data_IF_547060911908
#
_entry.id   IF_547060911908
#
_cell.length_a   1.000
_cell.length_b   1.000
_cell.length_c   1.000
_cell.angle_alpha   90.00
_cell.angle_beta   90.00
_cell.angle_gamma   90.00
#
_symmetry.space_group_name_H-M   'P 1'
#
loop_
_entity.id
_entity.type
_entity.pdbx_description
1 polymer ?
#
# COMPACT_ATOMS: atom_id res chain seq x y z
N UNK A 1 -7.87 22.49 12.88
CA UNK A 1 -6.72 21.38 11.90
C UNK A 1 -6.85 19.93 12.01
N UNK A 2 -7.28 19.09 11.50
CA UNK A 2 -7.60 18.03 11.18
C UNK A 2 -6.05 16.81 10.08
N UNK A 3 -6.24 15.69 10.74
CA UNK A 3 -5.84 14.83 9.44
C UNK A 3 -6.88 14.17 8.85
N UNK A 4 -6.83 14.54 7.80
CA UNK A 4 -7.93 13.43 7.11
C UNK A 4 -7.29 12.48 6.21
N UNK A 5 -7.88 11.04 6.26
CA UNK A 5 -7.48 10.06 5.82
C UNK A 5 -8.66 9.14 4.67
N UNK A 6 -8.42 9.31 3.37
CA UNK A 6 -9.05 8.91 2.83
C UNK A 6 -8.91 7.49 2.36
N UNK A 7 -10.13 6.30 2.19
CA UNK A 7 -10.19 5.08 1.90
C UNK A 7 -9.74 4.07 3.76
N UNK A 8 -10.10 5.00 4.87
CA UNK A 8 -10.04 4.41 6.28
C UNK A 8 -10.13 3.43 6.71
N UNK A 9 -11.07 3.04 5.67
CA UNK A 9 -12.05 1.44 6.25
C UNK A 9 -11.34 0.46 5.53
N UNK A 10 -10.51 0.44 4.61
CA UNK A 10 -8.96 -0.19 3.96
C UNK A 10 -8.01 -0.75 4.58
N UNK A 11 -7.01 -1.62 4.05
CA UNK A 11 -6.14 -2.32 5.24
C UNK A 11 -5.19 -1.63 5.24
N UNK A 12 -5.01 -0.39 4.31
CA UNK A 12 -3.69 0.50 4.71
C UNK A 12 -4.36 1.70 5.86
N UNK A 13 -5.40 2.17 5.08
CA UNK A 13 -5.98 3.61 5.71
C UNK A 13 -6.09 3.02 7.61
N UNK A 14 -6.54 2.13 7.62
CA UNK A 14 -7.01 1.39 9.20
C UNK A 14 -5.43 1.99 9.65
N UNK A 15 -4.23 1.24 9.37
CA UNK A 15 -2.87 1.08 9.71
C UNK A 15 -2.68 2.64 10.12
N UNK A 16 -2.86 3.52 9.06
CA UNK A 16 -2.42 5.20 9.46
C UNK A 16 -3.18 5.62 10.48
N UNK A 17 -4.49 5.18 10.64
CA UNK A 17 -5.10 5.88 11.61
C UNK A 17 -4.56 5.25 13.25
N UNK A 18 -4.36 4.00 12.80
CA UNK A 18 -3.88 3.51 14.64
C UNK A 18 -2.44 4.30 14.75
N UNK A 19 -1.29 4.27 14.17
CA UNK A 19 -0.55 5.14 13.54
C UNK A 19 -0.12 5.93 14.38
N UNK A 20 -1.16 7.16 13.54
CA UNK A 20 -1.67 8.50 13.81
C UNK A 20 -1.67 8.64 15.70
N UNK A 21 -3.06 7.60 15.82
CA UNK A 21 -3.09 7.21 17.14
C UNK A 21 -2.51 7.09 18.29
N UNK A 22 -1.77 5.92 18.09
CA UNK A 22 -0.43 5.78 18.60
C UNK A 22 0.79 6.75 19.17
N UNK A 23 1.00 7.25 17.94
CA UNK A 23 2.09 8.88 18.34
C UNK A 23 1.20 9.75 18.90
N UNK A 24 0.21 9.87 19.25
CA UNK A 24 -0.54 10.83 20.47
C UNK A 24 -1.78 11.99 19.61
N UNK A 25 -1.46 11.49 18.56
CA UNK A 25 -2.62 12.82 17.40
C UNK A 25 -3.69 12.05 18.21
N UNK A 26 -4.48 13.22 18.82
CA UNK A 26 -5.98 12.87 19.52
C UNK A 26 -7.07 12.90 18.43
N UNK A 27 -8.21 12.08 18.98
CA UNK A 27 -8.83 11.35 18.23
C UNK A 27 -9.95 11.88 17.42
N UNK A 28 -10.52 12.90 18.08
CA UNK A 28 -11.11 13.66 17.56
C UNK A 28 -10.37 14.92 16.70
N UNK A 29 -8.81 14.83 16.82
CA UNK A 29 -8.38 15.48 15.01
C UNK A 29 -7.75 14.21 14.01
N UNK A 30 -8.57 13.57 13.64
CA UNK A 30 -8.21 12.85 12.92
C UNK A 30 -9.81 12.48 12.08
N UNK A 31 -9.66 12.66 10.97
CA UNK A 31 -11.14 12.10 10.19
C UNK A 31 -10.68 11.24 9.11
N UNK A 32 -12.11 10.01 9.83
CA UNK A 32 -11.86 9.19 8.78
C UNK A 32 -12.74 9.29 7.55
N UNK A 33 -12.46 9.54 6.01
CA UNK A 33 -12.83 9.39 5.02
C UNK A 33 -13.11 8.27 4.37
N UNK A 34 -13.95 7.53 4.47
CA UNK A 34 -14.78 6.67 3.62
C UNK A 34 -16.37 6.24 3.14
N UNK A 35 -16.28 5.29 2.02
CA UNK A 35 -17.63 5.93 1.37
C UNK A 35 -18.89 4.85 2.24
N UNK A 36 -18.99 3.99 3.07
CA UNK A 36 -19.89 3.55 3.77
C UNK A 36 -19.45 3.96 5.31
N UNK A 37 -20.05 4.56 6.30
CA UNK A 37 -20.11 4.80 7.60
C UNK A 37 -20.26 3.56 8.72
N UNK A 38 -21.04 2.86 8.09
CA UNK A 38 -21.22 1.44 9.12
C UNK A 38 -19.83 0.57 9.06
N UNK A 39 -18.97 0.89 8.08
CA UNK A 39 -17.30 0.03 8.06
C UNK A 39 -17.14 0.71 9.48
N UNK A 40 -17.36 1.98 9.60
CA UNK A 40 -16.28 2.95 10.41
C UNK A 40 -16.39 2.93 11.71
N UNK A 41 -17.68 1.95 12.38
CA UNK A 41 -18.32 2.47 13.48
C UNK A 41 -17.21 1.81 14.68
N UNK A 42 -15.82 1.40 14.48
CA UNK A 42 -15.39 0.96 15.75
C UNK A 42 -14.02 2.12 15.85
N UNK A 43 -14.26 3.29 14.50
CA UNK A 43 -13.12 4.50 14.48
C UNK A 43 -13.77 5.66 15.19
N UNK A 44 -15.31 5.50 14.72
CA UNK A 44 -15.73 6.57 15.71
C UNK A 44 -15.99 6.57 17.44
N UNK A 45 -16.25 4.85 17.44
CA UNK A 45 -15.86 4.13 18.72
C UNK A 45 -14.68 5.02 19.56
N UNK A 46 -13.65 4.89 18.76
CA UNK A 46 -12.27 5.45 19.31
C UNK A 46 -12.25 6.80 19.51
N UNK A 47 -13.16 7.99 18.52
CA UNK A 47 -13.33 9.49 18.48
C UNK A 47 -12.91 9.76 17.70
N UNK A 48 -12.59 9.17 16.44
CA UNK A 48 -12.13 9.99 15.08
C UNK A 48 -13.45 9.86 14.20
N UNK A 49 -13.30 11.41 13.85
CA UNK A 49 -14.69 12.00 13.32
C UNK A 49 -14.83 10.94 12.06
N UNK A 50 -15.49 10.63 11.41
CA UNK A 50 -16.00 9.97 10.25
C UNK A 50 -16.94 10.95 9.64
N UNK A 51 -15.93 10.82 8.15
CA UNK A 51 -17.00 11.51 6.78
C UNK A 51 -17.23 10.76 5.94
N UNK A 52 -18.43 10.87 5.67
CA UNK A 52 -19.15 9.77 4.17
C UNK A 52 -18.91 10.31 2.76
N UNK A 53 -17.62 9.55 1.98
CA UNK A 53 -17.38 10.17 0.70
C UNK A 53 -17.47 8.99 -0.11
N UNK A 54 -17.47 9.33 -1.76
CA UNK A 54 -17.35 8.39 -2.55
C UNK A 54 -16.94 9.13 -3.40
N UNK A 55 -15.78 8.78 -4.23
CA UNK A 55 -14.44 8.91 -5.29
C UNK A 55 -15.80 9.50 -6.47
N UNK A 56 -16.50 7.97 -6.68
CA UNK A 56 -17.34 8.08 -7.70
C UNK A 56 -18.22 8.79 -7.94
N UNK A 57 -18.54 9.34 -6.66
CA UNK A 57 -19.60 10.74 -6.61
C UNK A 57 -19.27 11.31 -6.28
N UNK A 58 -18.69 12.83 -6.81
CA UNK A 58 -17.67 14.23 -7.02
C UNK A 58 -19.05 15.15 -5.64
N UNK A 59 -19.99 15.27 -6.02
CA UNK A 59 -21.21 15.68 -4.87
C UNK A 59 -20.97 15.29 -3.46
N UNK A 60 -20.17 13.76 -2.94
CA UNK A 60 -20.33 13.61 -1.82
C UNK A 60 -18.70 14.08 -1.06
N UNK A 61 -17.55 14.74 -1.62
CA UNK A 61 -16.55 15.29 -1.59
C UNK A 61 -16.57 16.05 -0.74
N UNK A 62 -17.79 17.06 -1.44
CA UNK A 62 -17.77 18.37 -0.91
C UNK A 62 -17.41 18.88 0.96
N UNK A 63 -17.91 17.79 1.78
CA UNK A 63 -17.58 18.06 3.22
C UNK A 63 -16.34 17.04 3.36
N UNK A 64 -15.59 16.36 2.43
CA UNK A 64 -14.84 15.84 3.01
C UNK A 64 -13.47 16.16 3.83
N UNK A 65 -13.63 17.05 3.39
CA UNK A 65 -11.89 18.05 3.50
C UNK A 65 -12.58 19.44 4.06
N UNK A 66 -11.86 20.17 5.29
CA UNK A 66 -11.69 21.26 5.58
C UNK A 66 -10.29 22.04 5.38
N UNK A 67 -10.54 23.15 5.26
CA UNK A 67 -9.55 24.09 5.59
C UNK A 67 -8.38 24.33 6.38
N UNK A 68 -7.32 23.88 5.46
CA UNK A 68 -6.25 23.60 6.74
C UNK A 68 -5.66 22.40 7.01
N UNK A 69 -6.77 21.31 6.73
CA UNK A 69 -6.65 19.71 6.95
C UNK A 69 -5.11 19.41 6.50
N UNK A 70 -4.62 18.34 7.18
CA UNK A 70 -3.45 17.35 6.07
C UNK A 70 -4.46 16.16 5.79
N UNK A 71 -4.41 16.31 4.38
CA UNK A 71 -5.04 14.70 3.45
C UNK A 71 -4.41 13.69 3.22
N UNK A 72 -4.26 12.46 3.58
CA UNK A 72 -3.80 11.30 2.56
C UNK A 72 -4.61 10.82 1.89
N UNK A 73 -4.38 11.02 0.84
CA UNK A 73 -5.54 10.33 -0.27
C UNK A 73 -4.77 8.77 -0.60
N UNK A 74 -5.54 8.22 -0.39
CA UNK A 74 -5.41 6.66 -0.46
C UNK A 74 -5.76 6.11 -1.68
N UNK A 75 -4.90 6.10 -2.83
CA UNK A 75 -5.03 5.50 -3.86
C UNK A 75 -6.36 4.62 -4.31
N UNK A 76 -7.25 4.93 -5.37
CA UNK A 76 -8.25 3.87 -5.47
C UNK A 76 -7.61 2.14 -6.53
N UNK A 77 -8.23 1.40 -5.93
CA UNK A 77 -8.00 0.21 -6.40
C UNK A 77 -8.57 -0.09 -7.76
N UNK A 78 -9.39 0.28 -7.97
CA UNK A 78 -10.51 0.23 -9.33
C UNK A 78 -9.34 1.17 -10.43
N UNK A 79 -8.22 -0.48 -11.44
CA UNK A 79 -7.45 0.21 -12.07
C UNK A 79 -8.66 0.67 -13.84
N UNK A 80 -8.08 1.57 -14.08
CA UNK A 80 -8.39 2.07 -15.20
C UNK A 80 -9.84 3.55 -14.99
N UNK A 81 -9.98 3.31 -13.66
CA UNK A 81 -10.98 4.45 -13.08
C UNK A 81 -10.35 5.61 -11.90
N UNK A 82 -9.16 5.25 -11.68
CA UNK A 82 -8.11 6.02 -10.99
C UNK A 82 -8.28 7.74 -10.99
N UNK A 83 -7.90 7.77 -12.46
CA UNK A 83 -7.47 8.90 -13.00
C UNK A 83 -9.06 10.13 -12.67
N UNK A 84 -10.22 9.84 -13.08
CA UNK A 84 -11.19 10.45 -12.86
C UNK A 84 -11.46 10.51 -11.40
N UNK A 85 -11.44 9.43 -10.58
CA UNK A 85 -11.67 8.88 -9.10
C UNK A 85 -10.72 10.69 -8.04
N UNK A 86 -9.29 10.28 -8.75
CA UNK A 86 -8.36 10.80 -7.71
C UNK A 86 -8.49 12.25 -8.53
N UNK A 87 -8.85 13.05 -9.52
CA UNK A 87 -9.38 14.52 -10.24
C UNK A 87 -10.47 14.34 -9.25
N UNK A 88 -11.65 13.86 -8.63
CA UNK A 88 -12.37 14.61 -7.99
C UNK A 88 -12.02 15.12 -6.61
N UNK A 89 -10.82 14.00 -6.11
CA UNK A 89 -10.39 14.32 -4.48
C UNK A 89 -9.64 15.38 -4.60
N UNK A 90 -9.09 15.66 -5.47
CA UNK A 90 -7.79 16.41 -5.77
C UNK A 90 -8.83 17.88 -5.93
N UNK A 91 -9.70 18.11 -6.77
CA UNK A 91 -10.48 19.20 -7.22
C UNK A 91 -11.26 19.34 -5.31
N UNK A 92 -11.74 18.60 -4.73
CA UNK A 92 -12.42 19.05 -3.54
C UNK A 92 -11.72 19.05 -2.93
N UNK A 93 -10.36 18.55 -2.52
CA UNK A 93 -9.32 19.68 -1.34
C UNK A 93 -8.67 20.37 -1.66
N UNK A 94 -8.66 21.10 -3.16
CA UNK A 94 -7.99 22.60 -3.60
C UNK A 94 -9.05 23.06 -3.25
N UNK A 95 -10.65 23.42 -2.93
CA UNK A 95 -11.75 23.76 -2.97
C UNK A 95 -11.59 23.79 -1.56
N UNK A 96 -12.10 23.10 -0.54
CA UNK A 96 -11.38 23.54 0.80
C UNK A 96 -10.03 23.80 1.04
N UNK A 97 -8.98 24.30 0.54
CA UNK A 97 -7.64 24.58 0.65
C UNK A 97 -7.07 24.13 1.95
N UNK A 98 -6.80 22.75 1.41
CA UNK A 98 -5.84 21.81 2.50
C UNK A 98 -4.89 22.69 2.70
N UNK A 99 -3.78 22.47 4.16
CA UNK A 99 -2.89 22.54 4.26
C UNK A 99 -1.31 21.72 3.42
N UNK A 100 -2.01 20.57 2.97
CA UNK A 100 -1.25 19.36 2.55
C UNK A 100 -2.13 18.27 1.93
N UNK A 101 -1.81 17.80 0.49
CA UNK A 101 -1.88 16.80 0.10
C UNK A 101 -1.15 15.65 -0.05
N UNK A 102 -0.95 14.44 0.85
CA UNK A 102 0.04 13.33 1.11
C UNK A 102 -0.82 12.40 0.07
N UNK A 103 0.08 11.79 -0.90
CA UNK A 103 -0.69 10.47 -2.02
C UNK A 103 0.44 9.44 -1.84
N UNK A 104 -0.68 8.52 -1.91
CA UNK A 104 -0.05 7.06 -1.75
C UNK A 104 0.46 6.71 -3.66
N UNK A 105 1.46 6.98 -4.34
CA UNK A 105 2.19 6.83 -5.05
C UNK A 105 2.79 5.27 -5.21
N UNK A 106 3.49 5.09 -6.51
CA UNK A 106 4.32 4.21 -6.71
C UNK A 106 5.69 4.42 -7.03
N UNK A 107 6.51 3.55 -6.58
CA UNK A 107 8.26 3.57 -6.87
C UNK A 107 8.57 3.40 -8.00
N UNK A 108 9.43 4.88 -8.33
CA UNK A 108 9.65 4.78 -9.24
C UNK A 108 9.42 6.14 -9.79
N UNK A 109 8.28 6.35 -9.58
CA UNK A 109 7.67 7.99 -9.87
C UNK A 109 7.31 7.89 -11.28
N UNK A 110 7.38 8.91 -11.96
CA UNK A 110 7.58 9.08 -13.47
C UNK A 110 8.51 8.04 -14.35
N UNK A 111 9.51 7.45 -13.58
CA UNK A 111 10.77 6.67 -14.29
C UNK A 111 10.03 5.22 -13.85
N UNK A 112 9.15 4.49 -13.23
CA UNK A 112 8.54 3.64 -13.05
C UNK A 112 7.67 2.81 -14.25
N UNK A 113 7.92 1.90 -15.36
CA UNK A 113 7.85 1.71 -16.32
C UNK A 113 7.03 0.00 -16.46
N UNK A 114 6.12 0.12 -15.29
CA UNK A 114 4.76 -0.99 -15.57
C UNK A 114 3.57 -0.64 -15.41
N UNK A 115 2.42 -1.51 -15.81
CA UNK A 115 1.27 -1.00 -15.84
C UNK A 115 0.54 0.33 -15.16
N UNK A 116 1.03 -0.19 -13.78
CA UNK A 116 -0.29 0.52 -12.46
C UNK A 116 0.75 1.79 -12.42
N UNK A 117 1.54 2.08 -12.74
CA UNK A 117 2.99 3.22 -12.84
C UNK A 117 2.34 4.53 -13.58
N UNK A 118 1.15 4.16 -14.82
CA UNK A 118 0.45 5.30 -15.51
C UNK A 118 -0.14 6.31 -15.16
N UNK A 119 -1.36 5.19 -13.86
CA UNK A 119 -2.69 6.08 -13.46
C UNK A 119 -2.09 7.15 -12.43
N UNK A 120 -0.75 6.30 -11.57
CA UNK A 120 -0.09 7.02 -10.39
C UNK A 120 1.00 8.17 -11.05
N UNK A 121 1.36 8.25 -12.40
CA UNK A 121 2.05 9.41 -12.87
C UNK A 121 1.39 10.50 -13.42
N UNK A 122 -0.10 10.35 -13.64
CA UNK A 122 -0.63 11.05 -14.32
C UNK A 122 -1.69 11.62 -13.04
N UNK A 123 -2.12 10.80 -11.77
CA UNK A 123 -2.21 11.48 -10.61
C UNK A 123 -1.22 12.67 -10.27
N UNK A 124 -0.10 11.98 -10.02
CA UNK A 124 1.17 13.32 -9.74
C UNK A 124 0.88 14.46 -10.11
N UNK A 125 1.02 14.27 -11.71
CA UNK A 125 1.06 15.83 -12.36
C UNK A 125 -0.21 16.39 -11.85
N UNK A 126 -1.85 15.87 -11.78
CA UNK A 126 -2.19 16.85 -11.57
C UNK A 126 -2.63 16.94 -9.93
N UNK A 127 -2.06 16.19 -9.02
CA UNK A 127 -1.55 16.66 -7.94
C UNK A 127 -0.60 17.87 -8.19
N UNK A 128 0.50 18.51 -8.66
CA UNK A 128 1.47 19.04 -9.09
C UNK A 128 0.65 20.09 -9.62
N UNK A 129 0.01 19.97 -10.47
CA UNK A 129 -1.23 21.51 -11.24
C UNK A 129 -1.42 21.79 -10.40
N UNK A 130 -2.60 21.65 -9.14
CA UNK A 130 -3.30 22.09 -8.24
C UNK A 130 -2.71 22.94 -7.72
N UNK A 131 -1.52 23.14 -7.61
CA UNK A 131 -1.50 24.29 -6.86
C UNK A 131 -1.22 23.99 -5.25
N UNK A 132 -2.06 22.91 -4.34
CA UNK A 132 -1.86 22.58 -3.31
C UNK A 132 0.02 22.21 -3.04
N UNK A 133 0.46 22.56 -1.99
CA UNK A 133 1.42 21.42 -1.03
C UNK A 133 1.30 20.14 -0.84
N UNK A 134 2.15 19.75 -1.72
CA UNK A 134 1.86 17.78 -1.49
C UNK A 134 3.24 17.02 -1.11
N UNK A 135 2.55 15.89 -1.05
CA UNK A 135 3.63 14.68 -0.62
C UNK A 135 3.43 13.81 -1.96
N UNK A 136 4.43 13.03 -2.11
CA UNK A 136 4.50 12.00 -2.98
C UNK A 136 4.96 10.73 -2.30
N UNK A 137 4.48 9.55 -1.35
CA UNK A 137 5.03 8.42 -1.14
C UNK A 137 4.93 7.52 -2.18
N UNK A 138 5.71 7.44 -2.48
CA UNK A 138 5.78 6.61 -3.64
C UNK A 138 6.17 5.10 -3.64
N UNK A 139 5.14 4.71 -3.02
CA UNK A 139 5.43 2.89 -1.93
C UNK A 139 5.58 1.99 -3.12
N UNK A 140 6.41 1.02 -2.81
CA UNK A 140 7.41 0.01 -3.21
C UNK A 140 5.65 -1.15 -3.49
N UNK A 141 6.46 -2.38 -2.99
CA UNK A 141 5.49 -3.06 -2.73
C UNK A 141 4.76 -3.44 -1.38
N UNK A 142 3.57 -4.75 -1.18
CA UNK A 142 3.46 -5.69 -0.14
C UNK A 142 3.90 -6.52 -0.07
N UNK A 143 4.53 -6.62 1.41
CA UNK A 143 4.76 -7.78 1.77
C UNK A 143 3.86 -8.87 1.90
N UNK A 144 2.28 -8.60 2.29
CA UNK A 144 0.77 -9.09 2.43
C UNK A 144 0.32 -9.79 0.73
N UNK A 145 1.06 -9.04 0.09
CA UNK A 145 0.44 -9.14 -1.46
C UNK A 145 1.23 -10.71 -1.81
N UNK A 146 2.07 -11.34 -0.85
CA UNK A 146 2.66 -12.80 -0.93
C UNK A 146 2.16 -13.38 0.12
N UNK A 147 2.38 -12.80 0.92
CA UNK A 147 1.69 -13.40 2.22
C UNK A 147 0.29 -14.03 2.40
N UNK A 148 -0.74 -13.43 1.93
CA UNK A 148 -2.12 -14.05 1.98
C UNK A 148 -2.40 -15.05 0.92
N UNK A 149 -1.28 -15.47 0.08
CA UNK A 149 -1.72 -16.32 -0.28
C UNK A 149 -0.79 -18.26 0.17
N UNK A 150 -0.05 -17.45 1.36
CA UNK A 150 0.31 -18.75 2.03
C UNK A 150 -0.37 -19.79 2.67
N UNK A 151 -2.09 -20.25 2.72
CA UNK A 151 -2.80 -21.14 2.70
C UNK A 151 -2.81 -22.28 1.77
N UNK A 152 -2.66 -21.39 0.48
CA UNK A 152 -2.73 -22.02 -0.69
C UNK A 152 -1.07 -22.27 -0.99
N UNK A 153 0.21 -22.14 -0.84
CA UNK A 153 1.68 -22.52 -0.71
C UNK A 153 1.63 -23.42 0.52
N UNK A 154 1.15 -23.56 1.62
CA UNK A 154 0.89 -24.45 2.20
C UNK A 154 0.32 -25.68 1.98
N UNK A 155 -0.57 -25.71 1.51
CA UNK A 155 -1.43 -26.65 0.64
C UNK A 155 -0.59 -27.56 -0.69
N UNK A 156 0.03 -26.82 -1.44
CA UNK A 156 0.58 -27.59 -2.58
C UNK A 156 2.20 -27.53 -2.23
N UNK A 157 2.63 -27.21 -1.04
CA UNK A 157 4.12 -27.08 -1.26
C UNK A 157 4.75 -26.10 -2.01
N UNK A 158 4.12 -25.07 -2.57
CA UNK A 158 4.67 -24.40 -3.99
C UNK A 158 4.65 -23.12 -3.82
N UNK A 159 5.48 -22.19 -4.63
CA UNK A 159 5.23 -20.30 -4.11
C UNK A 159 5.58 -20.46 -5.70
N UNK A 160 4.66 -19.98 -6.77
CA UNK A 160 4.59 -19.79 -8.08
C UNK A 160 4.98 -18.54 -8.73
N UNK A 161 5.56 -17.99 -9.38
CA UNK A 161 5.62 -16.59 -10.22
C UNK A 161 6.48 -16.68 -11.37
N UNK A 162 7.07 -15.74 -11.95
CA UNK A 162 6.79 -15.50 -13.37
C UNK A 162 8.42 -14.27 -12.99
N UNK A 163 9.09 -14.03 -11.89
CA UNK A 163 10.19 -13.04 -11.53
C UNK A 163 11.76 -13.97 -11.82
N UNK A 164 12.09 -15.02 -12.22
CA UNK A 164 12.97 -15.82 -12.17
C UNK A 164 14.11 -15.88 -10.66
N UNK A 165 14.77 -15.23 -11.04
CA UNK A 165 16.08 -14.46 -9.44
C UNK A 165 15.75 -13.20 -9.56
N UNK A 166 14.89 -12.29 -9.86
CA UNK A 166 14.39 -11.28 -10.03
C UNK A 166 14.22 -10.61 -8.29
N UNK A 167 14.91 -9.44 -8.06
CA UNK A 167 14.94 -9.24 -5.97
C UNK A 167 13.71 -8.47 -6.20
N UNK A 168 13.00 -7.96 -5.07
CA UNK A 168 11.99 -7.01 -4.12
C UNK A 168 12.14 -6.64 -3.29
N UNK A 169 12.61 -5.48 -2.82
CA UNK A 169 12.39 -4.82 -1.91
C UNK A 169 10.76 -4.44 -1.08
N UNK A 170 10.69 -4.86 -1.08
CA UNK A 170 8.66 -5.15 -0.49
C UNK A 170 8.57 -4.57 0.98
N UNK A 171 7.60 -4.31 1.86
CA UNK A 171 7.70 -3.78 3.37
C UNK A 171 6.45 -4.77 4.02
N UNK A 172 5.90 -4.10 5.08
CA UNK A 172 5.10 -4.86 5.44
C UNK A 172 3.96 -3.49 5.45
N UNK A 173 2.51 -3.38 4.95
CA UNK A 173 1.70 -2.43 4.89
C UNK A 173 1.57 -1.49 6.38
N UNK A 174 2.34 -1.69 7.42
CA UNK A 174 2.12 -1.40 8.91
C UNK A 174 3.62 -0.35 8.22
N UNK A 175 4.68 -0.58 8.29
CA UNK A 175 5.98 -0.03 7.58
C UNK A 175 5.60 1.57 6.89
N UNK A 176 4.86 1.07 5.70
CA UNK A 176 4.08 2.32 4.96
C UNK A 176 2.83 3.05 5.73
N UNK A 177 2.10 2.56 6.52
CA UNK A 177 0.98 3.26 7.67
C UNK A 177 2.05 4.34 8.43
N UNK A 178 3.27 3.61 8.84
CA UNK A 178 4.18 4.30 9.71
C UNK A 178 4.84 5.64 9.11
N UNK A 179 4.85 5.64 7.82
CA UNK A 179 5.76 6.66 6.92
C UNK A 179 4.74 7.22 6.58
N UNK A 180 3.72 7.19 6.28
CA UNK A 180 2.58 8.02 5.89
C UNK A 180 2.31 8.94 7.38
N UNK A 181 1.84 8.14 8.25
CA UNK A 181 1.57 8.91 9.81
C UNK A 181 2.60 9.90 10.34
N UNK A 182 3.78 9.58 9.99
CA UNK A 182 5.13 10.36 10.12
C UNK A 182 5.15 11.56 9.22
N UNK A 183 4.71 11.54 8.13
CA UNK A 183 4.47 12.82 7.21
C UNK A 183 3.21 13.77 7.69
N UNK A 184 2.36 12.97 7.75
CA UNK A 184 1.10 13.72 8.06
C UNK A 184 1.50 13.97 9.82
N UNK A 185 2.09 13.71 10.49
CA UNK A 185 2.00 14.63 11.78
C UNK A 185 3.17 15.38 11.92
N UNK A 186 4.33 15.85 10.74
CA UNK A 186 5.32 15.77 11.11
C UNK A 186 5.44 16.79 10.51
N UNK A 187 6.50 18.12 9.96
CA UNK A 187 6.86 19.01 9.52
C UNK A 187 7.49 19.05 8.13
N UNK A 188 7.57 20.03 7.40
CA UNK A 188 8.71 19.74 5.92
C UNK A 188 8.73 18.99 4.74
N UNK A 189 7.33 18.22 5.12
CA UNK A 189 7.32 17.20 3.77
C UNK A 189 6.60 17.78 2.42
N UNK A 190 6.34 19.33 2.54
CA UNK A 190 5.61 19.41 1.14
C UNK A 190 6.71 19.80 0.24
N UNK A 191 5.79 19.48 -0.84
CA UNK A 191 6.44 19.40 -2.91
C UNK A 191 7.99 18.36 -2.06
N UNK A 192 7.47 17.33 -1.64
CA UNK A 192 8.51 16.23 -1.59
C UNK A 192 7.69 15.13 -1.93
N UNK A 193 8.77 13.89 -2.80
CA UNK A 193 8.32 12.52 -3.42
C UNK A 193 9.29 11.91 -2.32
N UNK A 194 9.19 10.68 -1.85
CA UNK A 194 9.91 9.62 -0.89
C UNK A 194 10.06 8.65 -1.69
N UNK A 195 10.62 7.61 -1.89
CA UNK A 195 10.82 6.27 -2.84
C UNK A 195 10.79 5.29 -1.16
N UNK A 196 9.32 4.82 -1.23
CA UNK A 196 9.44 3.82 0.15
C UNK A 196 9.49 2.84 -0.31
N UNK A 197 10.45 1.84 0.05
CA UNK A 197 10.90 0.58 -0.12
C UNK A 197 11.17 0.01 1.44
N UNK A 198 11.24 -1.42 1.43
CA UNK A 198 11.85 -2.22 2.29
C UNK A 198 13.29 -1.91 2.36
N UNK A 199 13.89 -2.49 3.25
CA UNK A 199 15.74 -1.96 3.73
C UNK A 199 16.55 -3.46 2.98
N UNK A 200 16.08 -4.07 2.66
CA UNK A 200 16.13 -5.81 2.39
C UNK A 200 15.28 -6.08 1.11
N UNK A 201 16.18 -5.94 -0.37
CA UNK A 201 15.40 -7.06 -1.03
C UNK A 201 15.92 -8.44 -1.20
N UNK A 202 14.97 -9.09 -1.54
CA UNK A 202 14.41 -10.62 -1.48
C UNK A 202 14.14 -11.18 -3.02
N UNK A 203 14.30 -13.02 -2.93
CA UNK A 203 14.10 -13.36 -4.24
C UNK A 203 12.72 -14.14 -3.75
N UNK A 204 11.90 -14.65 -5.05
CA UNK A 204 10.91 -16.05 -4.33
C UNK A 204 11.25 -17.24 -3.80
N UNK A 205 12.60 -17.78 -4.57
CA UNK A 205 13.35 -18.81 -3.23
C UNK A 205 13.40 -18.43 -2.23
N UNK A 206 14.11 -17.50 -1.88
CA UNK A 206 14.56 -16.90 -0.46
C UNK A 206 13.47 -16.54 0.57
N UNK A 207 12.03 -16.31 -0.34
CA UNK A 207 10.71 -16.38 0.25
C UNK A 207 10.13 -17.83 0.45
N UNK A 208 10.24 -18.46 -0.35
CA UNK A 208 9.88 -19.96 -0.08
C UNK A 208 10.51 -20.97 0.83
N UNK A 209 11.99 -20.77 0.87
CA UNK A 209 12.87 -20.88 1.57
C UNK A 209 12.41 -20.67 3.03
N UNK A 210 11.43 -18.72 3.38
CA UNK A 210 11.87 -18.64 4.70
C UNK A 210 10.01 -19.35 4.95
N UNK A 211 9.14 -19.52 4.24
CA UNK A 211 8.20 -20.12 4.69
C UNK A 211 8.58 -21.54 4.69
N UNK A 212 9.36 -22.58 4.14
CA UNK A 212 9.41 -23.95 4.55
C UNK A 212 10.37 -24.06 5.99
N UNK A 213 11.28 -23.13 6.37
CA UNK A 213 11.90 -23.00 7.76
C UNK A 213 10.55 -23.16 8.58
N UNK A 214 9.89 -21.39 8.49
CA UNK A 214 9.14 -21.21 9.75
C UNK A 214 8.03 -22.15 9.81
N UNK A 215 7.39 -22.90 8.50
CA UNK A 215 6.42 -23.91 9.12
C UNK A 215 6.59 -24.94 9.03
N UNK A 216 8.27 -25.46 9.09
CA UNK A 216 8.28 -26.90 9.39
C UNK A 216 8.02 -27.85 7.85
N UNK A 217 7.43 -26.96 7.02
CA UNK A 217 6.48 -28.02 5.53
C UNK A 217 7.48 -27.97 4.51
N UNK A 218 7.92 -29.11 3.51
CA UNK A 218 8.30 -28.45 2.26
C UNK A 218 7.82 -27.44 1.28
N UNK A 219 8.43 -26.39 0.93
CA UNK A 219 7.93 -25.70 -0.33
C UNK A 219 9.34 -25.10 -1.03
N UNK A 220 8.72 -25.15 -2.20
CA UNK A 220 9.76 -24.64 -3.54
C UNK A 220 9.77 -23.31 -4.24
N UNK A 221 10.12 -22.97 -4.66
CA UNK A 221 9.54 -21.62 -5.39
C UNK A 221 9.62 -22.64 -7.02
N UNK A 222 8.95 -22.45 -7.86
CA UNK A 222 8.38 -22.55 -9.27
C UNK A 222 8.12 -21.63 -9.97
N UNK A 223 9.26 -21.13 -10.58
CA UNK A 223 9.06 -20.17 -11.92
C UNK A 223 8.51 -20.92 -13.22
N UNK A 224 7.87 -19.83 -13.51
CA UNK A 224 6.82 -20.13 -14.45
C UNK A 224 6.41 -19.63 -15.86
N UNK A 225 6.21 -19.60 -17.00
CA UNK A 225 5.80 -18.38 -17.81
C UNK A 225 4.76 -17.62 -17.65
N UNK A 226 4.69 -16.31 -18.11
CA UNK A 226 3.64 -15.32 -17.92
C UNK A 226 2.19 -15.75 -18.55
N UNK A 227 2.08 -17.22 -19.41
CA UNK A 227 0.75 -17.04 -20.19
C UNK A 227 0.31 -18.35 -18.93
N UNK A 228 1.57 -19.44 -18.69
CA UNK A 228 1.13 -20.54 -17.62
C UNK A 228 0.65 -19.47 -16.22
N UNK A 229 1.32 -18.52 -15.60
CA UNK A 229 0.37 -18.12 -14.97
C UNK A 229 -0.50 -17.64 -14.97
N UNK A 230 -1.26 -16.48 -15.92
CA UNK A 230 -1.89 -16.10 -16.02
C UNK A 230 -3.64 -17.27 -16.23
N UNK A 231 -3.12 -18.79 -16.66
CA UNK A 231 -4.17 -19.64 -16.56
C UNK A 231 -4.45 -19.95 -15.25
N UNK A 232 -3.25 -20.00 -14.48
CA UNK A 232 -3.58 -20.48 -13.25
C UNK A 232 -4.42 -19.43 -12.29
N UNK A 233 -3.70 -18.25 -12.18
CA UNK A 233 -4.78 -17.24 -11.49
C UNK A 233 -6.29 -17.17 -12.25
N UNK A 234 -6.19 -16.93 -13.24
CA UNK A 234 -7.63 -17.45 -13.98
C UNK A 234 -8.71 -18.37 -13.29
N UNK A 235 -8.01 -19.85 -13.37
CA UNK A 235 -8.72 -20.74 -13.23
C UNK A 235 -8.67 -20.67 -11.72
N UNK A 236 -7.98 -20.09 -10.80
CA UNK A 236 -8.76 -19.67 -9.17
C UNK A 236 -9.46 -18.65 -9.08
N UNK A 237 -9.97 -18.09 -10.29
CA UNK A 237 -11.31 -17.12 -10.10
C UNK A 237 -10.38 -15.56 -9.75
N UNK A 238 -9.10 -15.45 -10.00
CA UNK A 238 -8.80 -14.16 -10.25
C UNK A 238 -9.22 -13.55 -11.91
N UNK A 239 -9.70 -12.21 -11.25
CA UNK A 239 -10.12 -11.65 -12.24
C UNK A 239 -9.11 -11.18 -13.31
N UNK A 240 -9.39 -11.48 -15.20
CA UNK A 240 -8.13 -11.24 -15.85
C UNK A 240 -7.10 -10.29 -15.86
N UNK A 241 -7.78 -9.12 -15.59
CA UNK A 241 -7.10 -7.51 -16.07
C UNK A 241 -6.29 -7.87 -14.57
N UNK A 242 -6.71 -8.01 -13.24
CA UNK A 242 -6.05 -7.94 -12.00
C UNK A 242 -4.51 -9.16 -12.13
N UNK A 243 -5.22 -10.41 -13.26
CA UNK A 243 -3.99 -11.61 -13.22
C UNK A 243 -3.28 -10.94 -13.84
N UNK A 244 -3.26 -9.64 -14.96
CA UNK A 244 -1.87 -9.32 -15.72
C UNK A 244 -1.35 -8.57 -15.26
N UNK A 245 -2.30 -7.61 -13.95
CA UNK A 245 -1.09 -6.30 -13.24
C UNK A 245 -0.38 -7.40 -12.98
N UNK A 246 -0.60 -8.41 -11.93
CA UNK A 246 0.19 -9.64 -11.04
C UNK A 246 1.41 -9.84 -11.78
N UNK A 247 1.25 -10.19 -13.12
CA UNK A 247 1.84 -10.90 -14.08
C UNK A 247 3.49 -9.74 -14.25
N UNK A 248 2.95 -8.53 -14.97
CA UNK A 248 3.47 -7.29 -15.31
C UNK A 248 4.57 -7.23 -14.31
N UNK A 249 4.01 -7.23 -12.87
CA UNK A 249 4.39 -6.56 -11.62
C UNK A 249 5.75 -7.78 -11.36
N UNK A 250 5.42 -8.81 -11.76
CA UNK A 250 7.13 -10.33 -11.43
C UNK A 250 7.61 -9.70 -12.96
N UNK A 251 7.43 -9.70 -13.83
CA UNK A 251 7.78 -9.19 -14.69
C UNK A 251 9.10 -7.99 -14.69
N UNK A 252 8.37 -6.88 -14.15
CA UNK A 252 9.39 -5.35 -13.24
C UNK A 252 9.75 -5.82 -12.04
N UNK A 253 9.43 -6.75 -11.93
CA UNK A 253 11.04 -7.60 -10.60
C UNK A 253 11.86 -8.44 -11.21
N UNK A 254 11.57 -9.25 -11.86
CA UNK A 254 12.62 -10.22 -12.68
C UNK A 254 13.51 -8.88 -13.52
N UNK A 255 13.00 -7.40 -14.00
CA UNK A 255 13.83 -6.66 -14.87
C UNK A 255 14.45 -5.73 -13.67
N UNK A 256 14.28 -5.99 -12.16
CA UNK A 256 15.50 -4.87 -11.12
C UNK A 256 14.38 -3.58 -10.82
N UNK A 257 13.65 -3.47 -11.24
CA UNK A 257 12.85 -2.47 -10.97
C UNK A 257 12.06 -1.66 -9.74
N UNK A 258 11.86 -3.15 -8.74
CA UNK A 258 11.39 -3.44 -7.37
C UNK A 258 12.48 -4.10 -6.78
N UNK A 259 13.81 -3.76 -6.89
CA UNK A 259 15.04 -4.36 -5.97
C UNK A 259 15.96 -3.07 -5.72
N UNK A 260 14.83 -2.08 -5.48
CA UNK A 260 15.46 -0.48 -4.92
C UNK A 260 15.66 -0.29 -3.53
N UNK A 261 16.63 -0.07 -3.13
CA UNK A 261 16.32 -0.11 -1.47
C UNK A 261 17.29 1.42 -0.94
N UNK A 262 15.75 2.43 -0.98
CA UNK A 262 16.52 4.15 -0.63
C UNK A 262 16.74 4.48 0.75
N UNK A 263 16.45 3.46 1.77
CA UNK A 263 16.25 4.14 3.23
C UNK A 263 15.76 5.05 3.51
N UNK A 264 14.76 5.45 2.77
CA UNK A 264 13.85 7.09 2.97
C UNK A 264 12.72 6.30 4.03
N UNK A 265 12.22 5.41 3.99
CA UNK A 265 11.24 4.54 4.80
C UNK A 265 11.93 4.61 6.31
N UNK A 266 12.75 3.82 6.19
CA UNK A 266 13.44 3.30 7.66
C UNK A 266 13.71 4.87 8.61
N UNK A 267 14.67 5.75 7.68
CA UNK A 267 14.22 7.21 8.34
C UNK A 267 13.44 7.99 8.45
N UNK A 268 12.29 7.91 8.10
CA UNK A 268 10.60 8.51 8.42
C UNK A 268 10.10 8.00 9.60
N UNK A 269 10.22 6.38 9.55
CA UNK A 269 9.24 5.65 10.47
C UNK A 269 10.29 5.86 11.57
N UNK A 270 11.97 6.13 11.38
CA UNK A 270 12.75 5.77 12.92
C UNK A 270 13.17 4.72 13.05
N UNK A 271 13.32 3.47 12.48
CA UNK A 271 13.53 2.25 12.93
C UNK A 271 13.86 1.65 11.53
N UNK A 272 14.46 0.13 11.59
CA UNK A 272 14.41 -0.23 10.46
C UNK A 272 13.08 -0.63 9.75
N UNK A 273 13.07 -1.00 8.68
CA UNK A 273 11.69 -1.64 8.21
C UNK A 273 11.45 -3.27 8.43
N UNK A 274 10.23 -3.55 9.19
CA UNK A 274 10.03 -5.19 8.64
C UNK A 274 10.62 -5.98 8.06
N UNK A 275 11.59 -6.97 8.92
CA UNK A 275 11.68 -8.03 7.09
C UNK A 275 10.60 -8.74 6.91
N UNK A 276 10.75 -9.44 5.36
CA UNK A 276 9.84 -10.42 4.46
C UNK A 276 9.50 -11.38 6.00
N UNK A 277 10.52 -11.79 6.38
CA UNK A 277 10.50 -13.03 6.97
C UNK A 277 10.09 -13.02 8.88
N UNK A 278 9.77 -11.65 8.82
CA UNK A 278 8.86 -11.42 10.24
C UNK A 278 7.05 -11.05 9.59
N UNK A 279 7.09 -10.69 8.55
CA UNK A 279 5.47 -10.71 8.15
C UNK A 279 5.30 -12.13 7.47
N UNK A 280 5.70 -12.72 7.77
CA UNK A 280 5.48 -14.05 6.96
C UNK A 280 5.27 -15.01 8.22
N UNK A 281 6.23 -14.54 9.43
CA UNK A 281 6.31 -15.53 10.65
C UNK A 281 4.83 -15.26 11.40
N UNK A 282 4.30 -14.08 11.24
CA UNK A 282 3.02 -13.40 11.68
C UNK A 282 2.02 -13.97 10.71
N UNK A 283 1.48 -13.61 10.08
CA UNK A 283 0.37 -14.53 9.13
C UNK A 283 0.72 -16.61 9.48
N UNK A 284 1.77 -16.78 9.30
CA UNK A 284 1.90 -18.17 9.59
C UNK A 284 1.33 -18.52 11.19
N UNK A 285 1.58 -17.72 12.27
CA UNK A 285 0.98 -17.56 13.70
C UNK A 285 -0.38 -17.66 13.51
N UNK A 286 -1.45 -16.37 12.73
CA UNK A 286 -2.19 -16.30 12.50
C UNK A 286 -3.08 -17.45 11.80
N UNK A 287 -2.53 -18.18 11.22
CA UNK A 287 -3.15 -18.93 10.37
C UNK A 287 -2.86 -20.69 11.14
N UNK A 288 -1.87 -20.59 12.40
CA UNK A 288 -1.58 -21.63 13.45
C UNK A 288 -1.26 -22.92 12.68
N UNK A 289 -0.30 -22.16 11.30
CA UNK A 289 0.93 -22.98 11.22
C UNK A 289 2.59 -22.81 10.94
N UNK A 290 2.75 -22.04 12.07
CA UNK A 290 3.55 -21.48 12.24
C UNK A 290 4.42 -23.21 13.00
N UNK A 291 6.22 -23.99 12.55
CA UNK A 291 6.29 -24.81 13.25
C UNK A 291 6.68 -24.63 14.61
N UNK A 292 6.40 -26.09 15.78
CA UNK A 292 7.15 -25.44 16.62
C UNK A 292 8.35 -25.16 17.22
N UNK A 293 8.31 -24.27 18.17
CA UNK A 293 10.00 -24.14 18.60
C UNK A 293 10.47 -24.85 18.83
N UNK A 294 11.43 -26.01 18.15
CA UNK A 294 12.21 -26.81 18.57
C UNK A 294 13.54 -26.28 19.76
#
# INVERSE_FOLDING_TARGET
MSIAVTGATGHLGRLVIADLLERGVAPDAVAAVVRDGAKAADLAAAGVEVRVADYDRPETLGNAFAAGDRVLMVSGNEVGRRIPQHAAVIDAATRAGVALLAYTSVLGGPKADFTLADEHRATEELIAASGLPYTFLRNGWYTEVYTANLPAVLEHGVVIGNAGDGRIASASRADYAAAAAAVLAGEGHENRAYELSGDTAWSFPEYAAAVAELSGRPVAYRDISAQERQEILTGVGVPADFAAVLIDVDEAIARGRLAGTSGEMSRLIGRPTTPMRETVAVELRALGALGGEV
#
